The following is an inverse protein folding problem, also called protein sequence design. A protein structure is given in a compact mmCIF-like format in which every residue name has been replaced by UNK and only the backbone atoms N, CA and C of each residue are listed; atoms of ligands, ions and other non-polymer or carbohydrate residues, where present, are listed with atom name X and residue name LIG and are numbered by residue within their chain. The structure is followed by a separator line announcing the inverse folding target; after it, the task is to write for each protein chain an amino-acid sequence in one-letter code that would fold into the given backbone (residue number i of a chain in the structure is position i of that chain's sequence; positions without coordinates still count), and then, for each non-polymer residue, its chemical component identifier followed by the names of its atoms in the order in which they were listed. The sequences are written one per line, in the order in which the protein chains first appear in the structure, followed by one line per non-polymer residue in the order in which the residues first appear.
data_IF_508319853841
#
_entry.id   IF_508319853841
#
_cell.length_a   1.000
_cell.length_b   1.000
_cell.length_c   1.000
_cell.angle_alpha   90.00
_cell.angle_beta   90.00
_cell.angle_gamma   90.00
#
_symmetry.space_group_name_H-M   'P 1'
#
loop_
_entity.id
_entity.type
_entity.pdbx_description
1 polymer ?
#
# COMPACT_ATOMS: atom_id res chain seq x y z
N UNK A 1 -16.58 7.33 -4.61
CA UNK A 1 -16.72 8.44 -3.20
C UNK A 1 -16.44 7.09 -1.62
N UNK A 2 -15.15 6.06 -1.84
CA UNK A 2 -15.34 5.23 -1.00
C UNK A 2 -14.03 5.32 0.05
N UNK A 3 -12.61 6.25 -1.09
CA UNK A 3 -11.23 5.44 -0.16
C UNK A 3 -10.47 6.37 0.37
N UNK A 4 -11.25 7.51 0.46
CA UNK A 4 -10.71 8.27 1.86
C UNK A 4 -11.08 8.68 3.06
N UNK A 5 -10.81 8.31 4.11
CA UNK A 5 -11.11 8.50 5.29
C UNK A 5 -10.68 9.93 5.91
N UNK A 6 -11.35 10.74 7.26
CA UNK A 6 -11.49 11.87 7.82
C UNK A 6 -10.29 11.59 9.10
N UNK A 7 -8.81 11.38 9.40
CA UNK A 7 -8.11 11.12 10.17
C UNK A 7 -7.84 12.43 11.28
N UNK A 8 -8.28 12.69 12.21
CA UNK A 8 -7.24 13.43 13.36
C UNK A 8 -6.02 13.75 12.89
N UNK A 9 -5.10 14.51 12.38
CA UNK A 9 -4.01 14.61 12.64
C UNK A 9 -3.68 15.26 14.18
N UNK A 10 -4.29 16.32 14.38
CA UNK A 10 -4.11 16.94 15.81
C UNK A 10 -5.15 17.25 16.38
N UNK A 11 -5.22 17.52 17.57
CA UNK A 11 -6.26 18.14 18.63
C UNK A 11 -7.60 18.47 18.12
N UNK A 12 -7.04 19.67 16.66
CA UNK A 12 -8.32 20.57 16.38
C UNK A 12 -8.17 20.32 14.89
N UNK A 13 -7.58 19.40 13.70
CA UNK A 13 -7.32 19.11 12.46
C UNK A 13 -7.59 17.88 12.53
N UNK A 14 -8.46 17.66 11.30
CA UNK A 14 -9.01 16.84 10.76
C UNK A 14 -8.75 16.87 9.07
N UNK A 15 -7.57 15.87 8.17
CA UNK A 15 -7.23 15.60 7.01
C UNK A 15 -7.76 14.55 6.54
N UNK A 16 -8.05 14.44 5.01
CA UNK A 16 -8.38 13.31 4.23
C UNK A 16 -7.26 12.89 4.26
N UNK A 17 -7.05 11.20 4.22
CA UNK A 17 -5.98 10.46 4.50
C UNK A 17 -6.79 9.24 3.64
N UNK A 18 -5.43 8.55 2.56
CA UNK A 18 -5.71 7.95 1.82
C UNK A 18 -6.03 5.94 2.77
N UNK A 19 -6.45 5.38 3.26
CA UNK A 19 -6.39 4.14 3.42
C UNK A 19 -6.44 2.92 2.99
N UNK A 20 -5.93 1.79 3.96
CA UNK A 20 -6.05 0.36 3.37
C UNK A 20 -7.15 -0.44 4.16
N UNK A 21 -8.50 -0.65 3.91
CA UNK A 21 -9.39 -1.39 4.37
C UNK A 21 -10.19 -0.19 5.53
N UNK A 22 -10.48 0.88 5.18
CA UNK A 22 -11.03 2.09 5.54
C UNK A 22 -10.01 2.65 6.65
N UNK A 23 -9.05 1.84 7.45
CA UNK A 23 -8.22 2.43 8.35
C UNK A 23 -6.63 2.61 7.74
N UNK A 24 -6.06 3.78 9.22
CA UNK A 24 -4.94 3.92 9.06
C UNK A 24 -4.85 4.08 10.46
N UNK A 25 -3.58 3.73 10.60
CA UNK A 25 -2.57 2.64 9.96
C UNK A 25 -3.34 1.92 9.48
N UNK A 26 -2.90 1.16 8.58
CA UNK A 26 -3.36 -0.29 7.69
C UNK A 26 -3.27 -1.32 8.39
N UNK A 27 -3.99 -2.22 7.85
CA UNK A 27 -3.86 -3.37 8.75
C UNK A 27 -2.03 -4.10 8.77
N UNK A 28 -1.73 -4.32 10.51
CA UNK A 28 -0.36 -5.47 10.57
C UNK A 28 0.00 -7.14 9.71
N UNK A 29 0.30 -6.95 8.85
CA UNK A 29 1.23 -8.33 9.22
C UNK A 29 2.23 -8.75 9.37
N UNK A 30 1.71 -9.92 9.68
CA UNK A 30 2.96 -10.84 10.98
C UNK A 30 2.87 -12.31 10.40
N UNK A 31 4.42 -12.36 9.86
CA UNK A 31 4.99 -13.71 9.83
C UNK A 31 6.22 -14.02 10.72
N UNK A 32 6.75 -15.32 10.22
CA UNK A 32 7.84 -15.97 10.20
C UNK A 32 9.21 -15.37 9.62
N UNK A 33 10.29 -15.76 9.51
CA UNK A 33 11.05 -15.62 8.55
C UNK A 33 11.13 -17.04 7.33
N UNK A 34 11.13 -17.14 6.64
CA UNK A 34 11.23 -18.13 5.33
C UNK A 34 9.85 -18.11 4.79
N UNK A 35 8.57 -17.60 5.84
CA UNK A 35 7.09 -17.47 5.46
C UNK A 35 7.10 -16.97 3.79
N UNK A 36 6.26 -17.46 2.84
CA UNK A 36 5.50 -16.61 2.14
C UNK A 36 4.48 -15.96 1.82
N UNK A 37 4.38 -14.51 2.05
CA UNK A 37 2.87 -13.62 2.32
C UNK A 37 2.60 -13.26 0.69
N UNK A 38 1.15 -13.70 0.56
CA UNK A 38 0.48 -13.13 -0.73
C UNK A 38 -0.46 -12.17 -0.15
N UNK A 39 -0.31 -11.17 -0.94
CA UNK A 39 -1.42 -9.94 -0.70
C UNK A 39 -1.55 -9.29 -1.64
N UNK A 40 -3.15 -9.59 -1.63
CA UNK A 40 -4.29 -9.68 -3.35
C UNK A 40 -4.30 -7.82 -2.72
N UNK A 41 -3.89 -6.70 -3.54
CA UNK A 41 -4.05 -5.27 -3.42
C UNK A 41 -4.90 -5.21 -4.29
N UNK A 42 -5.81 -4.59 -4.07
CA UNK A 42 -7.29 -3.79 -5.04
C UNK A 42 -7.62 -2.12 -4.94
N UNK A 43 -6.82 -1.47 -5.68
CA UNK A 43 -7.12 -0.48 -5.64
C UNK A 43 -8.83 0.35 -5.86
N UNK A 44 -9.30 0.61 -4.84
CA UNK A 44 -10.61 1.28 -5.32
C UNK A 44 -10.54 2.85 -4.85
N UNK A 45 -8.92 3.51 -5.45
CA UNK A 45 -9.19 4.83 -5.87
C UNK A 45 -9.70 5.75 -6.81
N UNK A 46 -9.96 6.55 -7.36
CA UNK A 46 -10.67 6.89 -8.66
C UNK A 46 -9.76 7.43 -9.71
N UNK A 47 -8.68 8.01 -9.01
CA UNK A 47 -8.07 9.05 -9.69
C UNK A 47 -6.66 8.56 -9.77
N UNK A 48 -6.06 7.91 -8.40
CA UNK A 48 -5.11 7.79 -7.83
C UNK A 48 -4.46 6.89 -8.32
N UNK A 49 -3.14 6.31 -8.77
CA UNK A 49 -2.73 5.24 -9.26
C UNK A 49 -1.56 5.00 -7.95
N UNK A 50 -1.51 3.50 -7.72
CA UNK A 50 -1.02 3.30 -6.10
C UNK A 50 -0.13 2.20 -6.69
N UNK A 51 1.38 2.15 -6.05
CA UNK A 51 2.07 1.36 -5.47
C UNK A 51 1.89 1.13 -3.89
N UNK A 52 2.16 -0.29 -3.72
CA UNK A 52 2.59 -0.18 -2.00
C UNK A 52 3.71 -1.31 -2.30
N UNK A 53 4.97 -0.21 -1.51
CA UNK A 53 6.37 -0.60 -1.04
C UNK A 53 6.60 -1.58 0.09
N UNK A 54 7.11 -2.65 0.25
CA UNK A 54 7.47 -3.62 1.40
C UNK A 54 9.12 -3.24 2.21
N UNK A 55 8.76 -2.05 2.83
CA UNK A 55 10.19 -1.56 3.22
C UNK A 55 10.68 -2.57 4.24
N UNK A 56 12.14 -2.62 3.71
CA UNK A 56 12.65 -3.74 5.01
C UNK A 56 12.73 -5.35 4.62
N UNK A 57 12.22 -5.22 4.02
CA UNK A 57 12.33 -6.73 2.92
C UNK A 57 13.31 -7.12 2.28
N UNK A 58 14.49 -7.29 2.59
CA UNK A 58 16.23 -7.22 1.79
C UNK A 58 16.05 -8.09 0.67
N UNK A 59 16.17 -7.04 -0.34
CA UNK A 59 16.11 -7.17 -1.78
C UNK A 59 14.71 -8.23 -1.96
N UNK A 60 13.85 -8.01 -2.68
CA UNK A 60 13.01 -8.98 -3.59
C UNK A 60 13.74 -9.79 -4.18
N UNK A 61 14.86 -11.11 -3.75
CA UNK A 61 15.83 -11.80 -4.32
C UNK A 61 15.07 -12.76 -4.86
N UNK A 62 15.08 -12.87 -6.34
CA UNK A 62 14.25 -13.61 -7.27
C UNK A 62 12.59 -12.98 -7.56
N UNK A 63 12.17 -12.11 -6.97
CA UNK A 63 10.86 -11.55 -7.57
C UNK A 63 11.19 -10.30 -7.12
N UNK A 64 11.89 -8.96 -8.10
CA UNK A 64 12.20 -7.60 -8.20
C UNK A 64 10.84 -7.04 -8.71
N UNK A 65 9.73 -7.75 -9.02
CA UNK A 65 8.77 -7.04 -9.56
C UNK A 65 7.83 -7.20 -8.82
N UNK A 66 7.77 -7.59 -7.31
CA UNK A 66 7.13 -7.39 -6.10
C UNK A 66 6.94 -6.21 -5.10
N UNK A 67 8.10 -5.50 -5.71
CA UNK A 67 8.92 -4.32 -4.35
C UNK A 67 7.93 -3.39 -4.64
N UNK A 68 7.16 -2.75 -5.02
CA UNK A 68 6.26 -1.73 -4.82
C UNK A 68 7.19 -0.44 -5.08
N UNK A 69 8.23 -0.34 -5.93
CA UNK A 69 8.74 0.54 -6.13
C UNK A 69 8.09 1.15 -7.54
N UNK A 70 8.04 2.29 -8.37
CA UNK A 70 7.18 2.76 -9.34
C UNK A 70 7.26 2.62 -10.94
N UNK A 71 6.36 3.13 -11.38
CA UNK A 71 6.39 2.92 -13.06
C UNK A 71 8.11 2.95 -13.77
N UNK A 72 8.36 2.22 -14.24
CA UNK A 72 9.52 2.20 -14.52
C UNK A 72 10.82 1.18 -13.78
N UNK A 73 10.44 1.31 -12.81
CA UNK A 73 11.29 -0.02 -12.09
C UNK A 73 11.05 -1.24 -11.80
N UNK A 74 10.12 -1.86 -10.78
CA UNK A 74 9.26 -2.82 -9.97
C UNK A 74 8.12 -3.06 -11.05
N UNK A 75 7.01 -2.33 -11.13
CA UNK A 75 5.94 -2.46 -12.07
C UNK A 75 5.44 -1.35 -12.64
N UNK A 76 4.24 -1.59 -13.46
CA UNK A 76 3.37 -0.46 -14.27
C UNK A 76 2.01 -0.48 -13.13
N UNK A 77 1.27 1.02 -13.02
CA UNK A 77 0.55 1.04 -12.98
C UNK A 77 -0.78 0.75 -13.88
N UNK A 78 -1.32 -0.48 -13.12
CA UNK A 78 -3.03 -0.45 -14.08
C UNK A 78 -3.52 0.79 -14.39
N UNK A 79 -3.27 1.55 -15.31
CA UNK A 79 -4.63 2.63 -15.28
C UNK A 79 -6.03 1.64 -15.71
N UNK A 80 -6.94 1.81 -15.22
CA UNK A 80 -8.19 1.37 -15.56
C UNK A 80 -8.57 2.25 -16.46
#
# INVERSE_FOLDING_TARGET
MGDFISVQVSGCYKKLSIAINGMTPGPVLTAMEGDTIIVNIINHLFMENVAIHWHGIRLQIGTPWMDGTGWGFSMCYNAR
#
